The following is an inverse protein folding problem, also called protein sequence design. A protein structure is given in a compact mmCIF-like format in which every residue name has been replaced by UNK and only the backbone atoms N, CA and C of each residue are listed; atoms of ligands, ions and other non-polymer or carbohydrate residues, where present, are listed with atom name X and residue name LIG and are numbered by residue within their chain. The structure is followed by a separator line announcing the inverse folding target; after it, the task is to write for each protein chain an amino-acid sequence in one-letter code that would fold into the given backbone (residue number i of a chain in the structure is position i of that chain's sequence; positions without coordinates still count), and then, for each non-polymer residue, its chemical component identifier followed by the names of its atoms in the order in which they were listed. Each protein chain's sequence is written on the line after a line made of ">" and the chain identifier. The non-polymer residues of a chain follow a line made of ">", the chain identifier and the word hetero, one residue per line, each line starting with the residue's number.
data_IF_484789548508
#
_entry.id   IF_484789548508
#
_cell.length_a   1.000
_cell.length_b   1.000
_cell.length_c   1.000
_cell.angle_alpha   90.00
_cell.angle_beta   90.00
_cell.angle_gamma   90.00
#
_symmetry.space_group_name_H-M   'P 1'
#
loop_
_entity.id
_entity.type
_entity.pdbx_description
1 polymer ?
#
# COMPACT_ATOMS: atom_id res chain seq x y z
N UNK A 1 1.97 8.29 17.12
CA UNK A 1 2.48 9.66 16.81
C UNK A 1 2.48 9.44 14.96
N UNK A 2 3.41 9.04 14.38
CA UNK A 2 3.41 9.12 13.10
C UNK A 2 2.12 8.88 12.13
N UNK A 3 1.33 8.06 12.22
CA UNK A 3 -0.07 8.11 11.83
C UNK A 3 -0.54 9.66 11.70
N UNK A 4 -0.62 9.85 13.00
CA UNK A 4 -1.50 11.27 13.25
C UNK A 4 -0.74 12.24 12.13
N UNK A 5 0.77 12.17 12.44
CA UNK A 5 1.94 13.44 11.60
C UNK A 5 1.47 13.28 10.08
N UNK A 6 1.62 12.10 9.68
CA UNK A 6 1.40 11.56 8.19
C UNK A 6 -0.24 11.88 7.66
N UNK A 7 -0.91 11.48 8.72
CA UNK A 7 -2.67 12.04 7.90
C UNK A 7 -2.87 13.45 8.33
N UNK A 8 -2.28 14.69 9.04
CA UNK A 8 -2.64 15.35 9.54
C UNK A 8 -1.48 16.68 8.83
N UNK A 9 -0.69 16.09 8.70
CA UNK A 9 0.66 16.90 8.21
C UNK A 9 0.86 17.27 6.65
N UNK A 10 0.19 16.82 6.23
CA UNK A 10 0.50 16.98 4.40
C UNK A 10 1.45 15.85 4.22
N UNK A 11 1.90 16.95 2.69
CA UNK A 11 2.90 16.12 1.90
C UNK A 11 4.69 15.96 2.57
N UNK A 12 5.01 17.28 2.92
CA UNK A 12 5.92 17.37 3.90
C UNK A 12 6.33 16.25 5.10
N UNK A 13 5.30 15.91 6.01
CA UNK A 13 5.28 15.13 7.30
C UNK A 13 5.13 13.41 6.00
N UNK A 14 4.69 13.16 4.78
CA UNK A 14 5.07 12.51 4.66
C UNK A 14 6.43 12.23 3.85
N UNK A 15 7.08 13.05 3.27
CA UNK A 15 8.28 12.77 2.65
C UNK A 15 9.13 12.89 3.99
N UNK A 16 9.24 13.24 4.94
CA UNK A 16 10.05 13.38 5.98
C UNK A 16 9.69 11.69 7.12
N UNK A 17 8.38 11.13 6.90
CA UNK A 17 8.13 9.48 6.72
C UNK A 17 8.88 9.14 6.10
N UNK A 18 8.68 9.40 4.84
CA UNK A 18 9.71 8.24 4.12
C UNK A 18 11.20 8.32 4.34
N UNK A 19 11.50 9.46 4.21
CA UNK A 19 13.24 9.81 4.43
C UNK A 19 13.30 9.03 5.73
N UNK A 20 13.25 9.22 6.81
CA UNK A 20 13.10 8.21 7.78
C UNK A 20 12.92 6.64 7.76
N UNK A 21 11.79 6.30 6.84
CA UNK A 21 11.92 4.72 6.61
C UNK A 21 13.12 4.67 6.08
N UNK A 22 13.23 5.21 4.87
CA UNK A 22 14.99 4.89 3.82
C UNK A 22 15.99 4.79 4.99
N UNK A 23 16.03 5.65 5.80
CA UNK A 23 17.83 5.53 7.11
C UNK A 23 17.36 4.39 7.71
N UNK A 24 16.35 4.46 8.25
CA UNK A 24 15.96 3.49 9.55
C UNK A 24 16.50 1.83 9.44
N UNK A 25 17.53 1.72 10.03
CA UNK A 25 18.07 -0.05 10.16
C UNK A 25 17.15 -0.73 11.32
N UNK A 26 15.96 -0.34 12.17
CA UNK A 26 15.31 -1.11 12.74
C UNK A 26 14.11 -1.59 12.06
N UNK A 27 14.32 -2.80 12.05
CA UNK A 27 12.88 -3.48 11.12
C UNK A 27 11.66 -2.93 12.06
N UNK A 28 11.42 -2.96 13.47
CA UNK A 28 10.07 -3.08 13.88
C UNK A 28 9.89 -0.93 13.58
N UNK A 29 10.49 -0.22 13.53
CA UNK A 29 10.53 0.97 13.31
C UNK A 29 10.12 1.13 11.84
N UNK A 30 10.57 0.70 10.29
CA UNK A 30 10.12 0.78 9.23
C UNK A 30 8.64 -0.35 9.25
N UNK A 31 8.45 -1.05 9.94
CA UNK A 31 7.01 -1.74 9.55
C UNK A 31 5.94 -0.57 10.44
N UNK A 32 6.71 0.31 11.22
CA UNK A 32 5.28 1.53 11.70
C UNK A 32 5.12 3.10 10.69
N UNK A 33 6.67 2.82 10.05
CA UNK A 33 6.63 4.17 8.85
C UNK A 33 5.94 3.16 8.02
N UNK A 34 5.93 2.31 7.48
CA UNK A 34 4.73 1.55 6.28
C UNK A 34 3.54 1.52 6.36
N UNK A 35 3.20 1.37 7.96
CA UNK A 35 1.71 1.82 8.54
C UNK A 35 1.39 3.54 8.34
N UNK A 36 2.25 4.24 8.99
CA UNK A 36 2.13 5.30 8.79
C UNK A 36 1.59 6.18 7.37
N UNK A 37 2.82 6.02 6.76
CA UNK A 37 2.80 6.37 5.26
C UNK A 37 1.56 6.12 4.10
N UNK A 38 0.75 4.94 4.77
CA UNK A 38 -0.77 4.60 4.33
C UNK A 38 -1.52 5.51 4.60
N UNK A 39 -1.18 6.10 5.59
CA UNK A 39 -2.35 7.15 6.46
C UNK A 39 -2.27 8.57 5.93
N UNK A 40 -2.03 8.24 4.80
CA UNK A 40 -1.95 9.52 3.75
C UNK A 40 -3.37 10.06 3.31
N UNK A 41 -3.84 11.68 3.64
CA UNK A 41 -5.04 11.94 3.32
C UNK A 41 -5.18 12.53 1.49
N UNK A 42 -3.66 12.51 0.76
CA UNK A 42 -3.16 12.52 -0.57
C UNK A 42 -3.91 11.39 -1.36
N UNK A 43 -4.25 11.34 -2.13
CA UNK A 43 -4.51 10.26 -3.19
C UNK A 43 -2.94 9.67 -4.10
N UNK A 44 -2.57 11.23 -4.33
CA UNK A 44 -1.21 11.03 -5.46
C UNK A 44 -0.12 10.51 -4.66
N UNK A 45 0.02 10.92 -3.24
CA UNK A 45 0.98 10.38 -2.36
C UNK A 45 0.82 8.79 -1.97
N UNK A 46 -0.65 8.33 -2.10
CA UNK A 46 -0.92 6.42 -1.94
C UNK A 46 -0.49 6.36 -3.44
N UNK A 47 -0.47 6.71 -4.37
CA UNK A 47 -0.06 6.20 -5.36
C UNK A 47 1.17 6.23 -5.80
N UNK A 48 1.78 7.10 -5.02
CA UNK A 48 3.38 6.94 -5.56
C UNK A 48 4.11 6.01 -4.36
N UNK A 49 3.38 5.98 -3.55
CA UNK A 49 3.81 5.09 -2.78
C UNK A 49 3.34 3.44 -2.79
N UNK A 50 2.27 3.48 -3.52
CA UNK A 50 2.54 2.14 -3.96
C UNK A 50 3.33 1.88 -5.15
N UNK A 51 3.78 2.73 -6.42
CA UNK A 51 4.59 2.96 -7.51
C UNK A 51 6.09 2.15 -6.59
N UNK A 52 6.23 2.77 -5.54
CA UNK A 52 7.31 2.49 -4.90
C UNK A 52 7.48 1.01 -4.07
N UNK A 53 6.27 0.84 -3.82
CA UNK A 53 6.13 -0.44 -3.28
C UNK A 53 6.43 -1.63 -4.09
N UNK A 54 6.33 -1.24 -5.18
CA UNK A 54 7.08 -2.65 -6.32
C UNK A 54 8.32 -2.64 -7.10
N UNK A 55 8.92 -1.19 -6.46
CA UNK A 55 10.17 -1.46 -6.78
C UNK A 55 11.15 -2.21 -5.86
N UNK A 56 12.05 -3.20 -5.91
CA UNK A 56 12.30 -3.81 -5.16
C UNK A 56 13.65 -2.94 -4.03
N UNK A 57 13.83 -2.10 -5.19
CA UNK A 57 15.20 -1.16 -4.49
C UNK A 57 14.55 -0.03 -3.06
N UNK A 58 13.43 0.38 -3.36
CA UNK A 58 12.58 1.16 -2.63
C UNK A 58 12.30 0.11 -1.51
N UNK A 59 10.84 -0.68 -1.67
CA UNK A 59 10.37 -1.38 -0.66
C UNK A 59 11.11 -2.91 -0.61
N UNK A 60 10.94 -3.61 0.47
CA UNK A 60 11.18 -5.33 0.52
C UNK A 60 10.28 -6.05 0.11
N UNK A 61 10.46 -6.91 -1.21
CA UNK A 61 9.62 -7.76 -1.44
C UNK A 61 8.39 -8.36 -0.85
N UNK A 62 9.24 -8.51 0.51
CA UNK A 62 8.24 -9.05 1.49
C UNK A 62 7.38 -8.27 2.17
N UNK A 63 7.49 -6.95 2.15
CA UNK A 63 6.91 -5.75 2.45
C UNK A 63 5.64 -5.38 1.55
N UNK A 64 5.63 -5.45 0.28
CA UNK A 64 4.80 -4.90 -0.63
C UNK A 64 3.27 -5.14 -0.38
N UNK A 65 2.97 -6.98 -0.02
CA UNK A 65 1.81 -6.89 0.27
C UNK A 65 0.90 -6.07 1.79
N UNK A 66 1.97 -5.76 2.36
CA UNK A 66 1.55 -4.99 3.55
C UNK A 66 1.34 -3.58 3.07
N UNK A 67 2.50 -3.02 2.41
CA UNK A 67 1.76 -1.77 1.85
C UNK A 67 0.33 -1.97 1.13
N UNK A 68 0.57 -2.98 -0.22
CA UNK A 68 -1.21 -2.47 -0.49
C UNK A 68 -2.22 -3.01 0.26
N UNK A 69 -2.19 -3.79 1.55
CA UNK A 69 -3.28 -4.15 2.24
C UNK A 69 -3.21 -2.47 2.97
N UNK A 70 -2.65 -1.60 3.58
CA UNK A 70 -2.74 -0.74 4.30
C UNK A 70 -3.19 0.14 3.67
N UNK A 71 -2.67 0.66 2.36
CA UNK A 71 -3.26 1.76 1.58
C UNK A 71 -4.60 1.29 0.96
N UNK A 72 -4.89 -0.22 0.97
CA UNK A 72 -6.53 -0.43 0.91
C UNK A 72 -7.64 -0.32 1.54
N UNK A 73 -6.96 -0.03 3.03
CA UNK A 73 -7.80 0.41 3.82
C UNK A 73 -7.85 1.84 3.98
N UNK A 74 -7.42 2.57 3.51
CA UNK A 74 -7.35 4.11 3.28
C UNK A 74 -8.70 4.16 2.26
N UNK A 75 -9.64 4.91 2.83
CA UNK A 75 -10.88 5.65 2.32
C UNK A 75 -9.94 5.79 0.94
N UNK A 76 -8.99 7.22 0.79
CA UNK A 76 -8.56 8.19 -0.62
C UNK A 76 -7.29 6.66 -1.30
N UNK A 77 -6.89 5.52 -0.65
CA UNK A 77 -6.34 4.48 -1.41
C UNK A 77 -6.82 3.25 -1.70
N UNK A 78 -8.62 3.41 -1.46
CA UNK A 78 -8.98 2.00 -1.93
C UNK A 78 -8.70 2.04 -3.60
N UNK A 79 -9.36 3.19 -4.44
CA UNK A 79 -9.46 2.99 -5.52
C UNK A 79 -8.18 2.73 -6.41
N UNK A 80 -7.01 3.27 -5.88
CA UNK A 80 -6.16 3.30 -6.84
C UNK A 80 -5.22 1.85 -6.14
N UNK A 81 -5.34 1.52 -5.07
CA UNK A 81 -4.92 0.14 -4.83
C UNK A 81 -5.27 -0.94 -5.55
N UNK A 82 -6.80 -0.84 -6.20
CA UNK A 82 -7.37 -2.19 -6.75
C UNK A 82 -6.63 -1.54 -8.23
N UNK A 83 -6.77 -0.39 -8.75
CA UNK A 83 -6.13 0.09 -10.03
C UNK A 83 -4.60 -0.65 -10.08
N UNK A 84 -3.65 -0.91 -9.33
CA UNK A 84 -2.65 -0.86 -8.79
C UNK A 84 -2.13 -2.16 -8.78
N UNK A 85 -3.26 -2.79 -8.24
CA UNK A 85 -2.85 -4.38 -7.92
C UNK A 85 -3.10 -5.13 -9.35
N UNK A 86 -4.49 -4.74 -10.06
CA UNK A 86 -5.07 -5.14 -11.42
C UNK A 86 -3.82 -4.69 -12.78
N UNK A 87 -3.02 -3.40 -12.49
CA UNK A 87 -1.92 -3.08 -13.54
C UNK A 87 -0.91 -4.42 -13.32
N UNK A 88 -0.61 -4.77 -11.93
CA UNK A 88 0.66 -5.27 -11.88
C UNK A 88 0.49 -6.66 -11.32
N UNK A 89 -0.60 -7.30 -11.95
CA UNK A 89 -1.13 -8.61 -11.18
C UNK A 89 0.02 -9.85 -11.50
N UNK A 90 0.54 -9.86 -12.78
CA UNK A 90 1.80 -10.18 -12.87
C UNK A 90 2.47 -10.22 -12.22
N UNK A 91 3.40 -8.99 -12.37
CA UNK A 91 4.53 -8.91 -11.18
C UNK A 91 4.32 -9.79 -9.49
N UNK A 92 3.07 -9.21 -9.14
CA UNK A 92 2.45 -9.94 -8.11
C UNK A 92 2.98 -11.40 -7.87
N UNK A 93 2.20 -11.82 -9.20
CA UNK A 93 2.29 -13.31 -9.15
C UNK A 93 3.49 -13.76 -8.91
N UNK A 94 4.26 -13.30 -10.00
CA UNK A 94 5.56 -13.66 -10.08
C UNK A 94 6.52 -13.46 -8.72
N UNK A 95 6.16 -12.65 -7.82
CA UNK A 95 7.09 -12.02 -6.27
C UNK A 95 6.48 -13.31 -5.41
N UNK A 96 4.80 -13.19 -5.79
CA UNK A 96 4.14 -14.22 -4.50
C UNK A 96 3.89 -15.51 -4.86
N UNK A 97 3.52 -15.85 -6.47
CA UNK A 97 3.42 -17.08 -6.94
C UNK A 97 3.33 -18.52 -6.19
N UNK A 98 4.77 -18.63 -5.17
CA UNK A 98 5.08 -20.15 -4.25
C UNK A 98 4.35 -19.42 -3.18
N UNK A 99 4.10 -18.22 -2.49
CA UNK A 99 2.85 -18.05 -1.26
C UNK A 99 1.66 -17.32 -1.77
N UNK A 100 0.63 -18.34 -1.47
CA UNK A 100 -0.36 -18.82 -1.70
C UNK A 100 -1.41 -17.19 -0.84
N UNK A 101 -0.65 -17.34 0.44
CA UNK A 101 -1.19 -16.66 1.73
C UNK A 101 -1.11 -15.26 1.43
N UNK A 102 -0.21 -14.31 0.42
CA UNK A 102 0.04 -13.36 0.23
C UNK A 102 -0.71 -12.93 -0.61
N UNK A 103 -0.99 -13.58 -1.75
CA UNK A 103 -2.33 -13.27 -2.92
C UNK A 103 -3.46 -13.04 -2.13
N UNK A 104 -3.56 -14.19 -1.62
CA UNK A 104 -5.02 -14.19 -0.48
C UNK A 104 -5.58 -12.64 0.01
N UNK A 105 -4.08 -12.74 0.69
CA UNK A 105 -3.99 -11.64 1.26
C UNK A 105 -4.25 -10.08 0.77
N UNK A 106 -3.81 -9.99 -0.28
CA UNK A 106 -3.67 -9.34 -1.34
C UNK A 106 -5.10 -8.77 -2.29
N UNK A 107 -5.99 -9.99 -2.60
CA UNK A 107 -6.88 -10.27 -2.82
C UNK A 107 -7.78 -9.53 -2.12
N UNK A 108 -8.04 -9.93 -0.81
CA UNK A 108 -9.10 -10.05 0.16
C UNK A 108 -9.10 -8.43 0.59
N UNK A 109 -7.84 -7.84 0.74
CA UNK A 109 -7.85 -6.42 1.37
C UNK A 109 -8.20 -5.53 0.02
N UNK A 110 -7.63 -5.62 -1.44
CA UNK A 110 -8.72 -4.97 -2.35
C UNK A 110 -10.24 -4.95 -2.60
N UNK A 111 -10.93 -6.06 -2.62
CA UNK A 111 -11.75 -6.90 -3.11
C UNK A 111 -13.17 -6.36 -1.51
N UNK A 112 -12.50 -6.33 0.45
CA UNK A 112 -13.61 -6.19 0.91
C UNK A 112 -14.83 -4.97 0.89
N UNK A 113 -13.95 -3.75 0.48
CA UNK A 113 -14.79 -2.48 0.20
C UNK A 113 -15.98 -2.20 -1.28
N UNK A 114 -15.15 -3.15 -2.09
CA UNK A 114 -16.36 -3.32 -3.10
C UNK A 114 -17.98 -3.60 -3.27
N UNK A 115 -18.36 -2.84 -1.77
CA UNK A 115 -19.89 -3.67 -1.51
C UNK A 115 -20.88 -2.53 -2.05
N UNK A 116 -20.12 -2.02 -2.86
CA UNK A 116 -21.60 -0.73 -3.28
C UNK A 116 -21.56 -1.18 -4.66
N UNK A 117 -23.22 -1.66 -4.80
CA UNK A 117 -23.22 -1.98 -6.31
C UNK A 117 -23.40 -1.98 -7.89
N UNK A 118 -21.86 -0.78 -7.71
CA UNK A 118 -21.28 -0.33 -8.88
C UNK A 118 -20.21 -1.27 -9.16
N UNK A 119 -19.27 -1.72 -8.77
CA UNK A 119 -18.22 -2.64 -8.70
C UNK A 119 -18.49 -4.08 -9.73
N UNK A 120 -20.33 -4.92 -9.84
CA UNK A 120 -20.41 -5.87 -10.53
C UNK A 120 -20.36 -5.87 -11.39
N UNK A 121 -19.71 -5.03 -12.51
CA UNK A 121 -19.93 -5.40 -13.46
C UNK A 121 -18.49 -5.18 -14.14
N UNK A 122 -17.52 -5.43 -13.43
CA UNK A 122 -15.65 -5.49 -13.80
C UNK A 122 -15.25 -6.92 -13.05
N UNK A 123 -16.22 -7.60 -12.90
CA UNK A 123 -15.58 -8.94 -12.35
C UNK A 123 -16.53 -10.25 -13.26
N UNK A 124 -16.91 -9.46 -14.11
CA UNK A 124 -17.75 -10.90 -15.31
C UNK A 124 -16.55 -10.45 -16.28
#
# INVERSE_FOLDING_TARGET
>A
VYKAGVRHGGDDAWWWCWHLYRNSSLASERRLLLEALAQSSSAWLLEQYLQYSLDAKMVRGQDVHFVISEVSKNPNGRLVAWRTVRKHWSDLMILYGRSSYAISSIIKAVTIHHTTLFDLHEVE
#
